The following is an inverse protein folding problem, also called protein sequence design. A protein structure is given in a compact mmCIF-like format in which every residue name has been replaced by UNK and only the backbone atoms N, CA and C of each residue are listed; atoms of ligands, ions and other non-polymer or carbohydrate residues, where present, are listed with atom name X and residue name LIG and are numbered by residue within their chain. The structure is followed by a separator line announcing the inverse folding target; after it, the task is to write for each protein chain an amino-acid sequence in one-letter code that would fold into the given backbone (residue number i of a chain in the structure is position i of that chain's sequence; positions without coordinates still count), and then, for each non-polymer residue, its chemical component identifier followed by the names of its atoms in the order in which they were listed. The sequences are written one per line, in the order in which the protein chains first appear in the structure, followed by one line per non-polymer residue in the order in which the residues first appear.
data_IF_242796424864
#
_entry.id   IF_242796424864
#
_cell.length_a   1.000
_cell.length_b   1.000
_cell.length_c   1.000
_cell.angle_alpha   90.00
_cell.angle_beta   90.00
_cell.angle_gamma   90.00
#
_symmetry.space_group_name_H-M   'P 1'
#
loop_
_entity.id
_entity.type
_entity.pdbx_description
1 polymer ?
#
# COMPACT_ATOMS: atom_id res chain seq x y z
N UNK A 1 2.83 -23.33 9.54
CA UNK A 1 3.06 -24.98 9.37
C UNK A 1 2.28 -25.19 7.62
N UNK A 2 1.58 -24.65 7.95
CA UNK A 2 0.46 -25.05 6.44
C UNK A 2 1.33 -24.32 5.57
N UNK A 3 1.12 -23.36 5.12
CA UNK A 3 1.66 -22.09 4.26
C UNK A 3 3.19 -22.65 3.85
N UNK A 4 4.12 -23.22 4.67
CA UNK A 4 5.36 -23.37 4.62
C UNK A 4 5.43 -24.95 4.26
N UNK A 5 4.59 -25.78 4.33
CA UNK A 5 4.39 -27.36 4.08
C UNK A 5 5.31 -28.26 5.26
N UNK A 6 5.81 -27.56 6.43
CA UNK A 6 6.45 -27.68 7.37
C UNK A 6 5.98 -28.72 8.48
N UNK A 7 6.08 -29.96 8.31
CA UNK A 7 6.16 -31.14 9.34
C UNK A 7 6.94 -31.17 10.79
N UNK A 8 7.96 -30.26 10.36
CA UNK A 8 8.87 -30.61 11.47
C UNK A 8 8.47 -29.71 12.78
N UNK A 9 7.76 -28.39 12.53
CA UNK A 9 7.19 -27.69 13.27
C UNK A 9 6.59 -28.53 14.23
N UNK A 10 6.33 -28.39 15.61
CA UNK A 10 6.08 -29.21 16.55
C UNK A 10 5.17 -28.52 17.35
N UNK A 11 5.78 -26.79 18.20
CA UNK A 11 4.97 -25.97 19.05
C UNK A 11 5.72 -24.72 18.50
N UNK A 12 4.56 -23.00 18.55
CA UNK A 12 5.50 -22.03 18.14
C UNK A 12 5.12 -20.86 19.36
N UNK A 13 5.79 -20.33 19.97
CA UNK A 13 5.17 -18.96 20.72
C UNK A 13 5.71 -18.10 19.56
N UNK A 14 4.38 -16.85 19.93
CA UNK A 14 5.01 -15.43 19.00
C UNK A 14 5.02 -14.91 21.17
N UNK A 15 6.25 -13.92 20.99
CA UNK A 15 6.20 -13.01 21.74
C UNK A 15 6.33 -11.64 21.23
N UNK A 16 5.58 -10.42 21.79
CA UNK A 16 6.16 -9.21 21.86
C UNK A 16 7.00 -9.17 22.74
N UNK A 17 8.45 -8.09 22.35
CA UNK A 17 9.08 -7.79 23.38
C UNK A 17 9.49 -6.28 22.86
N UNK A 18 9.38 -5.44 24.12
CA UNK A 18 9.32 -4.11 24.34
C UNK A 18 10.58 -3.74 24.63
N UNK A 19 11.73 -3.05 24.29
CA UNK A 19 13.21 -2.59 24.41
C UNK A 19 12.48 -0.68 24.87
N UNK A 20 13.22 -0.81 26.40
CA UNK A 20 12.57 0.74 27.14
C UNK A 20 13.66 1.22 27.47
N UNK A 21 13.74 2.71 26.99
CA UNK A 21 14.76 2.85 27.44
C UNK A 21 14.32 4.78 28.23
N UNK A 22 14.96 4.98 29.47
CA UNK A 22 14.43 6.98 30.03
C UNK A 22 13.53 6.30 30.68
N UNK A 23 13.08 5.26 31.00
CA UNK A 23 12.16 5.03 32.79
C UNK A 23 12.95 4.99 34.00
N UNK A 24 12.60 5.42 35.10
CA UNK A 24 12.75 4.61 36.36
C UNK A 24 12.24 3.42 36.95
N UNK A 25 12.72 3.01 37.84
CA UNK A 25 12.49 1.44 38.01
C UNK A 25 11.29 1.32 38.60
N UNK A 26 10.38 2.75 39.36
CA UNK A 26 9.31 2.57 40.05
C UNK A 26 7.84 2.64 38.37
N UNK A 27 8.01 3.52 37.48
CA UNK A 27 7.36 3.91 36.51
C UNK A 27 7.30 2.30 35.71
N UNK A 28 8.40 1.66 35.65
CA UNK A 28 8.45 0.69 34.62
C UNK A 28 7.91 -0.40 35.40
N UNK A 29 8.05 -0.36 36.57
CA UNK A 29 6.85 -1.74 37.51
C UNK A 29 5.32 -0.98 37.06
N UNK A 30 5.12 -0.22 36.93
CA UNK A 30 3.41 0.30 36.80
C UNK A 30 3.44 0.13 35.38
N UNK A 31 4.12 0.79 34.43
CA UNK A 31 3.86 0.54 32.95
C UNK A 31 3.64 -1.15 32.82
N UNK A 32 4.35 -1.98 33.15
CA UNK A 32 4.63 -3.79 32.91
C UNK A 32 3.53 -4.39 33.13
N UNK A 33 2.51 -3.86 34.16
CA UNK A 33 1.43 -4.56 34.32
C UNK A 33 0.28 -3.75 33.47
N UNK A 34 0.42 -2.21 33.17
CA UNK A 34 -1.11 -1.37 32.69
C UNK A 34 -0.74 -1.33 31.69
N UNK A 35 0.50 -1.01 30.77
CA UNK A 35 0.20 -0.84 29.37
C UNK A 35 1.59 -1.69 28.44
N UNK A 36 2.23 -2.76 28.94
CA UNK A 36 2.80 -3.10 28.19
C UNK A 36 2.55 -4.85 28.38
N UNK A 37 1.47 -5.13 29.07
CA UNK A 37 1.00 -6.71 29.43
C UNK A 37 -0.77 -6.46 29.75
N UNK A 38 -1.37 -7.88 29.60
CA UNK A 38 -2.58 -8.10 29.85
C UNK A 38 -2.36 -9.70 31.63
N UNK A 39 -2.13 -8.76 32.60
CA UNK A 39 -1.75 -9.89 33.30
C UNK A 39 -2.96 -10.99 33.26
N UNK A 40 -3.86 -11.10 33.22
CA UNK A 40 -4.68 -12.35 33.07
C UNK A 40 -4.32 -12.94 31.59
N UNK A 41 -4.47 -12.41 30.79
CA UNK A 41 -3.56 -13.31 29.40
C UNK A 41 -2.02 -13.77 29.20
N UNK A 42 -1.14 -12.61 29.86
CA UNK A 42 0.13 -12.80 29.06
C UNK A 42 1.18 -12.97 30.44
N UNK A 43 2.01 -14.20 29.56
CA UNK A 43 3.18 -14.26 30.80
C UNK A 43 4.24 -13.23 30.56
N UNK A 44 5.00 -12.54 31.12
CA UNK A 44 6.10 -11.66 31.46
C UNK A 44 7.70 -12.30 31.94
N UNK A 45 8.00 -11.99 30.68
CA UNK A 45 9.89 -12.31 30.80
C UNK A 45 10.14 -10.99 30.91
N UNK A 46 11.28 -10.87 32.10
CA UNK A 46 12.29 -9.45 32.21
C UNK A 46 13.86 -10.05 31.75
N UNK A 47 14.19 -9.07 31.17
CA UNK A 47 15.33 -9.38 30.32
C UNK A 47 15.84 -10.30 29.30
N UNK A 48 15.58 -11.54 29.48
CA UNK A 48 15.68 -13.07 29.12
C UNK A 48 14.93 -13.80 28.60
N UNK A 49 14.29 -13.90 27.74
CA UNK A 49 13.76 -15.19 27.16
C UNK A 49 14.32 -16.69 27.72
N UNK A 50 13.79 -17.33 28.76
CA UNK A 50 14.08 -18.86 29.23
C UNK A 50 14.28 -19.65 27.66
N UNK A 51 14.65 -20.07 27.13
CA UNK A 51 15.08 -21.03 25.91
C UNK A 51 15.20 -22.30 26.66
N UNK A 52 14.43 -22.98 26.14
CA UNK A 52 14.90 -24.80 26.58
C UNK A 52 15.11 -25.36 25.44
N UNK A 53 16.02 -26.45 25.49
CA UNK A 53 16.31 -27.41 24.63
C UNK A 53 15.31 -27.14 23.26
N UNK A 54 15.96 -27.79 22.20
CA UNK A 54 15.03 -28.20 21.18
C UNK A 54 14.24 -26.90 20.59
N UNK A 55 14.48 -25.65 21.11
CA UNK A 55 13.50 -24.63 20.65
C UNK A 55 14.73 -23.70 19.82
N UNK A 56 14.19 -23.28 18.33
CA UNK A 56 14.99 -22.70 18.21
C UNK A 56 14.59 -21.06 18.10
N UNK A 57 14.87 -20.06 17.99
CA UNK A 57 14.19 -18.47 18.52
C UNK A 57 15.14 -17.08 17.37
N UNK A 58 14.22 -16.92 16.70
CA UNK A 58 14.94 -15.77 16.06
C UNK A 58 13.61 -14.21 16.90
N UNK A 59 14.52 -12.94 16.22
CA UNK A 59 13.55 -11.65 16.28
C UNK A 59 13.59 -11.18 15.47
N UNK A 60 12.22 -10.35 14.94
CA UNK A 60 12.29 -9.76 13.69
C UNK A 60 11.91 -7.71 14.41
N UNK A 61 12.46 -6.94 14.15
CA UNK A 61 12.28 -5.56 14.13
C UNK A 61 11.95 -4.75 13.05
N UNK A 62 10.91 -3.71 13.15
CA UNK A 62 11.26 -2.61 12.09
C UNK A 62 12.35 -2.12 11.60
N UNK A 63 12.73 -1.86 10.30
CA UNK A 63 13.86 -1.30 9.44
C UNK A 63 13.93 0.35 10.33
N UNK A 64 15.16 1.19 10.27
CA UNK A 64 15.36 2.49 10.43
C UNK A 64 14.38 3.30 9.76
N UNK A 65 13.79 4.19 10.25
CA UNK A 65 13.12 4.90 9.53
C UNK A 65 11.52 4.20 9.51
N UNK A 66 11.73 3.19 9.64
CA UNK A 66 9.96 2.74 9.84
C UNK A 66 9.30 3.00 11.33
N UNK A 67 7.44 3.32 11.12
CA UNK A 67 6.91 3.88 11.77
C UNK A 67 7.03 2.34 12.95
N UNK A 68 7.24 2.44 14.15
CA UNK A 68 6.72 1.19 15.15
C UNK A 68 5.93 1.85 16.12
N UNK A 69 4.63 1.49 15.45
CA UNK A 69 3.08 1.85 16.00
C UNK A 69 2.81 1.64 17.24
N UNK A 70 3.40 0.52 17.56
CA UNK A 70 3.08 -0.35 18.98
C UNK A 70 3.94 0.43 19.89
N UNK A 71 5.22 0.39 19.66
CA UNK A 71 6.53 1.11 20.42
C UNK A 71 5.84 2.58 20.91
N UNK A 72 5.12 3.25 19.46
CA UNK A 72 4.82 4.90 19.54
C UNK A 72 3.36 4.69 20.36
N UNK A 73 2.63 4.04 20.61
CA UNK A 73 1.33 3.75 21.09
C UNK A 73 1.73 3.35 22.46
N UNK A 74 2.81 2.40 22.98
CA UNK A 74 3.25 1.91 24.08
C UNK A 74 4.12 3.43 25.08
N UNK A 75 5.07 4.41 24.20
CA UNK A 75 5.27 5.39 24.99
C UNK A 75 4.60 6.40 25.37
N UNK A 76 3.28 6.62 24.45
CA UNK A 76 2.09 7.60 24.72
C UNK A 76 1.47 7.14 25.93
N UNK A 77 0.87 5.98 26.28
CA UNK A 77 0.68 5.33 27.45
C UNK A 77 0.95 5.27 28.44
N UNK A 78 2.64 5.09 28.40
CA UNK A 78 3.35 5.57 29.76
C UNK A 78 3.72 6.53 29.89
N UNK A 79 3.68 7.86 29.10
CA UNK A 79 3.55 8.86 29.33
C UNK A 79 1.97 9.22 29.98
N UNK A 80 1.29 9.50 29.85
CA UNK A 80 -0.10 9.53 30.37
C UNK A 80 -0.20 8.90 31.38
N UNK A 81 0.20 7.65 32.16
CA UNK A 81 0.35 6.71 33.52
C UNK A 81 1.45 7.31 34.20
N UNK A 82 2.87 7.95 33.71
CA UNK A 82 3.29 8.42 34.46
C UNK A 82 3.66 9.74 34.87
N UNK A 83 2.98 10.64 33.85
CA UNK A 83 2.75 12.20 33.62
C UNK A 83 4.29 13.10 33.72
N UNK A 84 5.18 11.82 33.19
CA UNK A 84 6.55 12.34 33.14
C UNK A 84 7.17 12.81 31.75
N UNK A 85 8.24 12.49 31.53
CA UNK A 85 8.90 13.14 30.08
C UNK A 85 8.51 11.90 29.19
N UNK A 86 8.36 11.63 28.07
CA UNK A 86 8.50 10.55 26.58
C UNK A 86 9.48 9.59 27.22
N UNK A 87 8.92 8.08 27.52
CA UNK A 87 9.98 7.39 27.19
C UNK A 87 10.80 7.26 25.48
N UNK A 88 11.50 5.88 25.58
CA UNK A 88 11.58 5.38 24.09
C UNK A 88 10.79 3.97 24.46
N UNK A 89 10.12 3.54 23.19
CA UNK A 89 10.00 2.01 23.01
C UNK A 89 10.48 1.71 22.07
N UNK A 90 11.45 0.59 21.62
CA UNK A 90 11.16 -0.11 20.28
C UNK A 90 10.40 -1.72 20.70
N UNK A 91 9.35 -1.73 19.41
CA UNK A 91 9.34 -3.45 19.59
C UNK A 91 10.13 -4.42 18.71
N UNK A 92 10.13 -5.65 19.21
CA UNK A 92 10.31 -6.36 18.03
C UNK A 92 9.23 -7.57 18.23
N UNK A 93 8.97 -8.49 17.69
CA UNK A 93 8.29 -9.95 17.58
C UNK A 93 9.64 -10.80 17.60
N UNK A 94 9.38 -12.01 18.61
CA UNK A 94 9.98 -13.00 18.61
C UNK A 94 9.42 -14.11 18.53
N UNK A 95 9.65 -15.01 17.51
CA UNK A 95 9.47 -16.24 17.58
C UNK A 95 10.26 -17.50 17.66
N UNK A 96 10.00 -18.42 18.54
CA UNK A 96 10.20 -19.54 18.91
C UNK A 96 9.49 -20.67 18.81
N UNK A 97 10.10 -21.65 17.77
CA UNK A 97 9.64 -22.52 17.08
C UNK A 97 10.47 -23.80 17.44
N UNK A 98 9.39 -25.16 18.41
CA UNK A 98 9.80 -26.00 19.29
C UNK A 98 9.66 -27.54 17.64
N UNK A 99 10.69 -28.09 17.73
CA UNK A 99 10.94 -29.52 16.77
C UNK A 99 12.21 -29.96 15.91
N UNK A 100 11.80 -30.38 15.40
CA UNK A 100 13.21 -31.02 14.63
C UNK A 100 13.51 -30.02 13.22
N UNK A 101 13.82 -28.84 13.59
CA UNK A 101 13.89 -27.92 12.44
C UNK A 101 15.53 -27.77 12.23
N UNK A 102 15.26 -27.93 10.79
CA UNK A 102 16.97 -27.65 10.30
C UNK A 102 16.94 -26.51 10.00
N UNK A 103 18.06 -25.66 9.86
CA UNK A 103 18.70 -24.08 9.52
C UNK A 103 18.38 -23.94 8.03
N UNK A 104 17.90 -24.54 7.54
CA UNK A 104 17.44 -24.27 6.07
C UNK A 104 15.95 -23.64 6.33
N UNK A 105 15.13 -24.63 7.05
CA UNK A 105 13.56 -24.78 7.27
C UNK A 105 13.37 -23.06 7.87
N UNK A 106 14.20 -22.63 8.96
CA UNK A 106 14.66 -21.98 9.84
C UNK A 106 14.70 -20.68 8.72
N UNK A 107 15.89 -20.43 8.21
CA UNK A 107 15.77 -19.20 7.09
C UNK A 107 14.23 -19.29 6.22
N UNK A 108 13.72 -20.43 5.54
CA UNK A 108 12.31 -20.20 4.98
C UNK A 108 11.50 -19.42 5.80
N UNK A 109 11.37 -19.91 7.42
CA UNK A 109 10.33 -19.32 7.87
C UNK A 109 10.61 -17.99 8.41
N UNK A 110 11.91 -17.30 8.20
CA UNK A 110 12.59 -15.85 8.42
C UNK A 110 12.16 -15.21 7.26
N UNK A 111 12.46 -15.54 5.91
CA UNK A 111 11.81 -14.95 4.86
C UNK A 111 10.45 -14.85 4.43
N UNK A 112 9.53 -16.04 4.70
CA UNK A 112 8.31 -16.09 5.11
C UNK A 112 7.71 -14.70 5.63
N UNK A 113 8.20 -14.59 7.05
CA UNK A 113 7.96 -13.54 8.07
C UNK A 113 8.55 -12.33 7.69
N UNK A 114 9.49 -12.14 7.34
CA UNK A 114 9.98 -10.83 7.35
C UNK A 114 9.85 -10.08 6.21
N UNK A 115 8.96 -8.98 6.21
CA UNK A 115 9.20 -8.04 4.80
C UNK A 115 10.33 -7.16 4.88
N UNK A 116 10.68 -7.45 3.67
CA UNK A 116 12.14 -6.45 3.85
C UNK A 116 11.90 -5.08 3.57
N UNK A 117 10.93 -4.63 3.27
CA UNK A 117 10.90 -3.40 2.57
C UNK A 117 10.38 -2.70 4.21
N UNK A 118 10.05 -3.28 5.46
CA UNK A 118 9.57 -3.07 6.63
C UNK A 118 10.28 -3.35 7.82
N UNK A 119 10.70 -4.40 7.48
CA UNK A 119 11.13 -5.40 8.69
C UNK A 119 12.58 -5.79 8.50
N UNK A 120 13.48 -6.56 9.39
CA UNK A 120 14.43 -7.44 9.23
C UNK A 120 14.84 -8.27 10.81
N UNK A 121 15.78 -9.06 10.27
CA UNK A 121 16.11 -10.04 11.69
C UNK A 121 16.27 -8.64 12.74
N UNK A 122 15.83 -8.80 13.71
CA UNK A 122 16.78 -8.38 15.06
C UNK A 122 17.54 -9.27 15.95
N UNK A 123 18.56 -8.39 16.66
CA UNK A 123 19.60 -9.29 17.61
C UNK A 123 18.67 -9.62 18.96
N UNK A 124 18.49 -10.80 19.38
CA UNK A 124 18.39 -11.38 20.78
C UNK A 124 18.79 -10.69 22.17
N UNK A 125 19.79 -10.23 22.04
CA UNK A 125 20.57 -9.67 23.11
C UNK A 125 20.07 -7.94 23.17
N UNK A 126 20.38 -7.72 24.87
CA UNK A 126 19.74 -6.36 24.78
C UNK A 126 20.60 -5.20 24.00
N UNK A 127 19.85 -4.18 23.77
CA UNK A 127 20.11 -3.31 23.14
C UNK A 127 21.18 -2.16 23.90
N UNK A 128 22.16 -1.34 23.94
CA UNK A 128 22.67 -0.61 24.99
C UNK A 128 22.19 0.53 24.99
N UNK A 129 21.48 1.06 23.44
CA UNK A 129 20.29 2.71 23.65
C UNK A 129 19.72 1.88 22.32
N UNK A 130 18.51 2.50 22.57
CA UNK A 130 17.81 2.49 21.76
C UNK A 130 17.80 3.84 20.66
N UNK A 131 18.80 4.53 21.11
CA UNK A 131 19.24 5.69 19.37
C UNK A 131 19.28 5.12 18.31
N UNK A 132 18.47 5.10 17.51
CA UNK A 132 19.21 4.74 16.02
C UNK A 132 19.67 5.56 14.85
N UNK A 133 21.04 4.90 14.59
CA UNK A 133 21.66 5.24 13.57
C UNK A 133 21.27 5.47 12.61
N UNK A 134 20.54 6.35 11.65
CA UNK A 134 19.92 6.87 10.40
C UNK A 134 21.05 7.06 9.31
N UNK A 135 21.79 6.19 8.74
CA UNK A 135 22.20 6.60 7.60
C UNK A 135 21.31 7.90 6.62
N UNK A 136 23.01 8.90 6.62
CA UNK A 136 22.81 10.15 5.92
C UNK A 136 22.46 9.56 4.49
N UNK A 137 21.42 9.92 3.43
CA UNK A 137 21.08 9.30 2.44
C UNK A 137 22.10 9.82 1.19
N UNK A 138 23.09 9.71 0.23
CA UNK A 138 23.29 10.20 -0.76
C UNK A 138 22.33 11.15 -1.32
N UNK A 139 22.67 11.94 -1.86
CA UNK A 139 22.41 13.32 -3.02
C UNK A 139 22.20 12.03 -4.03
N UNK A 140 20.75 12.78 -4.83
CA UNK A 140 20.55 12.11 -5.87
C UNK A 140 21.49 11.74 -7.22
N UNK A 141 21.55 11.25 -7.43
CA UNK A 141 22.32 10.93 -9.11
C UNK A 141 21.95 11.36 -9.88
N UNK A 142 22.90 12.45 -10.86
CA UNK A 142 22.50 12.47 -12.07
C UNK A 142 22.99 11.32 -13.44
N UNK A 143 22.22 11.28 -14.35
CA UNK A 143 21.99 10.05 -15.73
C UNK A 143 23.01 10.73 -16.38
N UNK A 144 24.65 11.08 -15.70
CA UNK A 144 25.74 12.07 -16.57
C UNK A 144 25.86 10.82 -18.16
N UNK A 145 25.95 12.19 -18.91
CA UNK A 145 25.80 12.02 -20.53
C UNK A 145 24.58 11.70 -21.34
N UNK A 146 22.94 11.94 -20.25
CA UNK A 146 22.16 11.44 -21.10
C UNK A 146 21.19 12.09 -22.43
N UNK A 147 21.82 13.32 -22.15
CA UNK A 147 21.79 14.40 -23.26
C UNK A 147 22.37 13.99 -24.62
N UNK A 148 23.63 13.27 -24.95
CA UNK A 148 24.55 12.84 -25.65
C UNK A 148 24.56 11.43 -26.04
N UNK A 149 23.21 10.45 -25.70
CA UNK A 149 23.60 9.23 -25.60
C UNK A 149 22.81 8.76 -26.79
N UNK A 150 22.92 8.06 -27.88
CA UNK A 150 23.04 7.42 -29.05
C UNK A 150 21.55 6.18 -28.46
N UNK A 151 21.23 5.96 -29.62
CA UNK A 151 19.86 4.83 -29.56
C UNK A 151 20.29 3.55 -28.66
N UNK A 152 21.52 3.31 -29.18
CA UNK A 152 21.59 1.89 -28.12
C UNK A 152 22.30 1.95 -26.83
N UNK A 153 22.46 3.39 -26.52
CA UNK A 153 22.96 3.67 -24.86
C UNK A 153 21.25 3.85 -24.36
N UNK A 154 20.75 4.08 -24.98
CA UNK A 154 19.12 4.81 -24.87
C UNK A 154 18.21 3.58 -24.23
N UNK A 155 18.48 2.48 -25.49
CA UNK A 155 17.76 1.23 -25.55
C UNK A 155 18.49 0.53 -23.86
N UNK A 156 19.80 0.19 -23.82
CA UNK A 156 20.14 -0.37 -22.93
C UNK A 156 20.05 0.34 -21.53
N UNK A 157 19.64 1.46 -21.27
CA UNK A 157 19.25 2.48 -20.12
C UNK A 157 17.59 1.65 -19.64
N UNK A 158 16.99 1.91 -20.73
CA UNK A 158 14.99 1.77 -20.85
C UNK A 158 15.34 0.52 -20.11
N UNK A 159 15.91 -0.53 -20.60
CA UNK A 159 15.39 -1.99 -20.40
C UNK A 159 16.36 -2.58 -18.69
N UNK A 160 17.17 -1.41 -18.74
CA UNK A 160 17.72 -1.47 -16.81
C UNK A 160 16.78 -0.88 -16.04
N UNK A 161 16.07 -0.20 -16.31
CA UNK A 161 15.47 0.60 -15.56
C UNK A 161 14.01 0.55 -15.26
N UNK A 162 13.13 -0.36 -16.18
CA UNK A 162 11.49 -0.65 -16.06
C UNK A 162 10.86 0.59 -15.91
N UNK A 163 10.74 1.60 -17.20
CA UNK A 163 10.01 2.37 -17.12
C UNK A 163 8.59 1.64 -17.44
N UNK A 164 7.54 2.62 -17.37
CA UNK A 164 6.24 2.65 -17.96
C UNK A 164 6.01 3.09 -19.09
N UNK A 165 6.65 4.21 -19.55
CA UNK A 165 6.80 5.13 -20.44
C UNK A 165 7.78 3.99 -21.52
N UNK A 166 7.54 4.63 -22.67
CA UNK A 166 8.03 3.64 -24.09
C UNK A 166 9.50 4.28 -24.19
N UNK A 167 10.31 3.94 -24.80
CA UNK A 167 11.56 3.88 -25.47
C UNK A 167 11.69 5.32 -26.32
N UNK A 168 10.76 5.48 -26.95
CA UNK A 168 10.22 6.85 -28.08
C UNK A 168 9.97 8.12 -26.83
N UNK A 169 9.38 8.15 -25.67
CA UNK A 169 9.39 8.93 -25.31
C UNK A 169 10.50 9.16 -24.08
N UNK A 170 11.10 8.00 -23.56
CA UNK A 170 12.37 8.54 -22.92
C UNK A 170 13.09 9.12 -24.28
N UNK A 171 13.32 9.18 -25.34
CA UNK A 171 14.49 9.37 -26.20
C UNK A 171 13.47 11.04 -26.55
N UNK A 172 12.08 11.37 -26.18
CA UNK A 172 11.57 12.62 -26.22
C UNK A 172 12.19 13.75 -24.98
N UNK A 173 12.41 12.58 -23.54
CA UNK A 173 12.56 13.18 -22.92
C UNK A 173 13.80 13.35 -22.87
N UNK A 174 15.00 12.91 -23.67
CA UNK A 174 16.72 13.48 -23.79
C UNK A 174 16.56 14.09 -24.24
N UNK A 175 15.63 14.47 -26.01
CA UNK A 175 15.69 15.80 -26.48
C UNK A 175 15.31 17.13 -25.78
N UNK A 176 14.29 17.15 -25.15
CA UNK A 176 13.85 17.73 -23.87
C UNK A 176 14.58 18.31 -23.01
N UNK A 177 15.86 17.49 -22.17
CA UNK A 177 16.86 18.35 -21.48
C UNK A 177 17.60 18.59 -21.58
N UNK A 178 18.31 18.01 -23.12
CA UNK A 178 19.41 18.41 -24.34
C UNK A 178 18.96 19.85 -24.53
N UNK A 179 17.94 20.17 -25.13
CA UNK A 179 17.72 21.15 -26.49
C UNK A 179 16.71 22.40 -25.43
N UNK A 180 16.03 22.40 -24.16
CA UNK A 180 15.23 23.23 -23.57
C UNK A 180 15.64 23.24 -22.10
N UNK A 181 16.28 22.34 -21.36
CA UNK A 181 17.12 22.20 -19.89
C UNK A 181 18.37 22.92 -19.94
N UNK A 182 19.33 22.14 -20.90
CA UNK A 182 20.34 22.13 -21.10
C UNK A 182 21.41 21.25 -19.76
N UNK A 183 20.86 20.68 -19.09
CA UNK A 183 21.39 19.39 -18.43
C UNK A 183 20.99 17.99 -18.53
N UNK A 184 21.74 17.40 -17.70
CA UNK A 184 21.48 15.70 -17.68
C UNK A 184 20.60 16.29 -16.76
N UNK A 185 19.42 14.86 -16.64
CA UNK A 185 18.55 15.01 -15.55
C UNK A 185 18.97 13.90 -14.60
N UNK A 186 18.36 14.52 -13.05
CA UNK A 186 18.96 12.92 -12.25
C UNK A 186 17.89 11.94 -12.40
N UNK A 187 18.46 10.59 -11.86
CA UNK A 187 17.41 9.34 -11.67
C UNK A 187 15.93 9.98 -11.16
N UNK A 188 15.97 10.85 -10.01
CA UNK A 188 14.66 11.03 -9.71
C UNK A 188 13.13 11.52 -10.57
N UNK A 189 14.02 12.31 -11.53
CA UNK A 189 13.11 13.60 -12.63
C UNK A 189 12.67 12.37 -13.34
N UNK A 190 13.75 11.61 -13.63
CA UNK A 190 13.28 10.47 -14.76
C UNK A 190 12.22 9.69 -14.08
N UNK A 191 12.17 9.26 -12.80
CA UNK A 191 11.31 8.04 -12.12
C UNK A 191 9.90 9.47 -12.05
N UNK A 192 10.06 10.56 -11.70
CA UNK A 192 8.81 11.50 -11.64
C UNK A 192 7.85 11.48 -13.04
N UNK A 193 8.64 11.46 -13.98
CA UNK A 193 8.39 11.80 -15.30
C UNK A 193 7.56 10.31 -15.72
N UNK A 194 8.31 9.08 -15.41
CA UNK A 194 7.76 8.30 -15.63
C UNK A 194 6.53 7.70 -15.46
N UNK A 195 6.11 8.26 -13.48
CA UNK A 195 5.37 7.93 -12.83
C UNK A 195 3.81 8.35 -13.83
N UNK A 196 4.43 9.63 -14.47
CA UNK A 196 3.21 10.39 -15.20
C UNK A 196 2.93 9.48 -16.32
N UNK A 197 3.83 9.32 -17.19
CA UNK A 197 3.36 8.37 -18.35
C UNK A 197 3.23 6.67 -17.89
N UNK A 198 2.74 6.40 -16.55
CA UNK A 198 2.09 5.32 -16.07
C UNK A 198 0.75 5.58 -16.57
N UNK A 199 0.23 4.07 -16.84
CA UNK A 199 -1.54 3.43 -17.07
C UNK A 199 -2.01 4.09 -15.65
N UNK A 200 -1.83 4.08 -14.69
CA UNK A 200 -2.28 4.87 -12.79
C UNK A 200 -2.84 6.12 -13.39
N UNK A 201 -1.69 7.26 -14.05
CA UNK A 201 -2.11 8.84 -14.07
C UNK A 201 -3.03 9.06 -15.05
N UNK A 202 -2.63 8.38 -16.53
CA UNK A 202 -3.47 9.01 -17.69
C UNK A 202 -4.26 7.81 -18.24
N UNK A 203 -4.20 6.37 -17.33
CA UNK A 203 -5.63 5.44 -17.54
C UNK A 203 -5.42 5.50 -19.14
N UNK A 204 -4.44 5.53 -20.28
CA UNK A 204 -4.45 5.00 -21.29
C UNK A 204 -4.74 3.93 -22.04
N UNK A 205 -4.86 2.98 -21.24
CA UNK A 205 -5.35 1.56 -21.25
C UNK A 205 -7.13 1.73 -21.77
N UNK A 206 -7.24 1.64 -20.39
CA UNK A 206 -9.15 2.06 -20.56
C UNK A 206 -9.57 3.31 -21.33
N UNK A 207 -8.79 4.54 -21.71
CA UNK A 207 -9.58 5.69 -22.82
C UNK A 207 -8.77 4.82 -23.82
N UNK A 208 -8.20 4.33 -24.34
CA UNK A 208 -7.90 3.34 -26.21
C UNK A 208 -8.81 3.69 -27.03
N UNK A 209 -9.20 4.43 -28.11
CA UNK A 209 -10.08 3.79 -28.74
C UNK A 209 -10.30 2.88 -29.73
N UNK A 210 -11.38 1.77 -29.20
CA UNK A 210 -11.48 0.50 -29.35
C UNK A 210 -12.19 0.85 -31.02
N UNK A 211 -11.31 0.17 -32.28
CA UNK A 211 -11.88 0.25 -33.99
C UNK A 211 -12.71 -1.05 -34.07
N UNK A 212 -11.66 -2.11 -33.30
CA UNK A 212 -12.38 -3.26 -33.87
C UNK A 212 -12.28 -4.26 -33.02
N UNK A 213 -13.29 -5.11 -32.90
CA UNK A 213 -13.47 -6.20 -31.56
C UNK A 213 -13.58 -7.34 -32.38
N UNK A 214 -12.68 -8.73 -31.81
CA UNK A 214 -12.90 -9.84 -32.49
C UNK A 214 -13.13 -10.87 -31.31
N UNK A 215 -14.32 -11.79 -31.00
CA UNK A 215 -14.40 -12.71 -30.39
C UNK A 215 -14.53 -14.02 -30.50
N UNK A 216 -13.17 -14.56 -29.80
CA UNK A 216 -13.26 -15.85 -29.73
C UNK A 216 -14.00 -16.89 -30.23
N UNK A 217 -14.15 -17.52 -31.15
CA UNK A 217 -15.28 -18.72 -30.87
C UNK A 217 -15.18 -19.90 -29.87
N UNK A 218 -15.51 -19.32 -28.69
CA UNK A 218 -15.71 -20.93 -27.44
C UNK A 218 -16.97 -20.49 -26.78
N UNK A 219 -17.45 -21.54 -26.07
CA UNK A 219 -18.14 -21.91 -25.48
C UNK A 219 -18.92 -20.05 -24.64
N UNK A 220 -17.83 -19.44 -23.75
CA UNK A 220 -18.28 -18.23 -23.53
C UNK A 220 -18.41 -17.21 -24.90
N UNK A 221 -17.53 -17.19 -25.40
CA UNK A 221 -17.78 -16.40 -26.71
C UNK A 221 -19.05 -15.97 -27.46
N UNK A 222 -19.89 -16.45 -27.06
CA UNK A 222 -21.69 -15.94 -27.26
C UNK A 222 -21.91 -15.15 -26.05
N UNK A 223 -21.76 -15.71 -24.68
CA UNK A 223 -21.61 -14.86 -23.71
C UNK A 223 -21.10 -13.15 -23.92
N UNK A 224 -20.31 -13.26 -24.26
CA UNK A 224 -19.50 -12.12 -24.74
C UNK A 224 -20.03 -11.04 -26.14
N UNK A 225 -20.25 -11.99 -26.85
CA UNK A 225 -21.44 -11.74 -27.95
C UNK A 225 -22.24 -10.84 -27.78
N UNK A 226 -23.06 -11.58 -26.74
CA UNK A 226 -24.40 -10.76 -26.43
C UNK A 226 -24.10 -9.83 -25.54
N UNK A 227 -23.53 -9.95 -24.65
CA UNK A 227 -22.67 -8.57 -23.43
C UNK A 227 -22.19 -7.43 -24.57
N UNK A 228 -21.61 -7.87 -25.75
CA UNK A 228 -21.29 -6.90 -26.55
C UNK A 228 -22.21 -5.74 -27.25
N UNK A 229 -23.58 -6.75 -27.94
CA UNK A 229 -24.49 -6.06 -28.64
C UNK A 229 -25.25 -5.10 -27.37
N UNK A 230 -25.55 -5.93 -26.41
CA UNK A 230 -25.84 -5.14 -25.59
C UNK A 230 -25.91 -3.63 -25.12
N UNK A 231 -24.54 -3.59 -25.30
CA UNK A 231 -23.26 -2.66 -25.01
C UNK A 231 -24.16 -1.74 -25.84
N UNK A 232 -23.69 -2.02 -27.33
CA UNK A 232 -23.79 -0.84 -28.10
C UNK A 232 -25.21 -0.50 -28.55
N UNK A 233 -26.72 -1.17 -28.11
CA UNK A 233 -27.65 -0.72 -28.04
C UNK A 233 -27.83 -0.15 -27.02
N UNK A 234 -27.38 -0.33 -25.43
CA UNK A 234 -27.62 0.68 -24.39
C UNK A 234 -26.86 2.33 -25.16
N UNK A 235 -25.79 2.20 -25.66
CA UNK A 235 -24.99 3.27 -25.91
C UNK A 235 -26.38 3.86 -26.75
N UNK A 236 -26.41 3.69 -28.14
CA UNK A 236 -27.32 4.14 -29.16
C UNK A 236 -28.47 4.84 -28.13
N UNK A 237 -29.08 4.14 -27.37
CA UNK A 237 -29.85 4.46 -26.01
C UNK A 237 -29.58 5.97 -25.96
N UNK A 238 -28.55 5.84 -24.71
CA UNK A 238 -27.62 7.04 -24.28
C UNK A 238 -27.47 8.16 -24.93
N UNK A 239 -26.67 7.90 -26.11
CA UNK A 239 -26.38 9.06 -26.81
C UNK A 239 -26.39 9.33 -27.89
N UNK A 240 -27.49 8.32 -28.78
CA UNK A 240 -27.92 8.66 -30.04
C UNK A 240 -27.07 7.54 -31.26
N UNK A 241 -27.83 7.51 -32.14
CA UNK A 241 -26.92 6.68 -33.16
C UNK A 241 -25.64 7.33 -34.12
N UNK A 242 -25.71 8.62 -33.98
CA UNK A 242 -24.72 9.55 -34.63
C UNK A 242 -24.09 9.88 -33.61
N UNK A 243 -23.07 9.26 -32.28
CA UNK A 243 -22.41 10.00 -31.26
C UNK A 243 -21.23 9.83 -31.34
N UNK A 244 -20.32 10.84 -31.67
CA UNK A 244 -18.65 10.69 -31.94
C UNK A 244 -17.72 10.44 -30.87
N UNK A 245 -18.68 9.89 -30.07
CA UNK A 245 -18.11 8.96 -28.61
C UNK A 245 -17.03 8.43 -28.87
N UNK A 246 -16.09 8.15 -28.44
CA UNK A 246 -15.32 6.50 -28.64
C UNK A 246 -15.88 5.23 -28.06
N UNK A 247 -15.75 4.26 -28.53
CA UNK A 247 -15.49 3.26 -27.89
C UNK A 247 -14.70 2.96 -27.00
N UNK A 248 -14.40 2.36 -26.11
CA UNK A 248 -13.20 2.38 -25.08
C UNK A 248 -13.70 1.48 -23.80
N UNK A 249 -12.97 0.85 -22.94
CA UNK A 249 -13.47 0.41 -21.75
C UNK A 249 -13.77 1.18 -21.08
N UNK A 250 -13.33 2.59 -20.95
CA UNK A 250 -13.69 3.24 -19.88
C UNK A 250 -15.43 3.71 -19.89
N UNK A 251 -15.75 3.35 -21.40
CA UNK A 251 -17.26 3.63 -21.99
C UNK A 251 -18.27 2.85 -21.70
N UNK A 252 -17.57 1.65 -21.50
CA UNK A 252 -18.08 0.19 -21.60
C UNK A 252 -18.64 0.07 -20.07
N UNK A 253 -17.76 0.16 -19.03
CA UNK A 253 -17.75 0.58 -17.70
C UNK A 253 -18.41 1.63 -17.14
N UNK A 254 -18.75 2.85 -17.66
CA UNK A 254 -19.78 3.63 -17.09
C UNK A 254 -21.38 3.61 -17.99
N UNK A 255 -21.61 3.34 -19.14
CA UNK A 255 -22.40 3.17 -19.82
C UNK A 255 -24.04 2.43 -19.05
N UNK A 256 -23.76 1.69 -18.08
CA UNK A 256 -25.23 1.02 -17.45
C UNK A 256 -25.54 2.20 -16.68
N UNK A 257 -24.29 3.51 -15.57
CA UNK A 257 -24.77 3.71 -14.56
C UNK A 257 -25.52 5.12 -15.74
N UNK A 258 -24.83 5.42 -16.94
CA UNK A 258 -25.25 6.18 -17.73
C UNK A 258 -27.09 6.37 -17.78
N UNK A 259 -27.27 4.68 -18.15
CA UNK A 259 -28.44 4.56 -18.57
C UNK A 259 -29.77 4.66 -17.49
N UNK A 260 -28.75 4.03 -16.31
CA UNK A 260 -29.76 3.86 -15.02
C UNK A 260 -30.27 5.57 -14.93
N UNK A 261 -28.90 6.75 -14.73
CA UNK A 261 -29.44 7.91 -14.81
C UNK A 261 -30.42 8.88 -16.12
N UNK A 262 -30.16 8.21 -17.01
CA UNK A 262 -30.95 8.62 -18.38
C UNK A 262 -32.60 8.22 -17.85
N UNK A 263 -32.50 7.10 -16.97
CA UNK A 263 -34.12 6.52 -17.43
C UNK A 263 -35.01 7.01 -15.78
N UNK A 264 -34.18 7.62 -15.04
CA UNK A 264 -34.35 8.23 -14.00
C UNK A 264 -34.73 7.00 -12.58
N UNK A 265 -33.78 6.29 -12.99
CA UNK A 265 -33.87 5.47 -12.00
C UNK A 265 -32.61 5.42 -10.89
N UNK A 266 -32.22 6.11 -10.88
CA UNK A 266 -31.21 6.68 -9.52
C UNK A 266 -31.52 8.08 -8.96
N UNK A 267 -32.35 8.34 -8.67
CA UNK A 267 -33.17 9.85 -8.31
C UNK A 267 -32.69 10.65 -6.87
N UNK A 268 -31.26 9.40 -5.89
CA UNK A 268 -31.03 9.48 -4.55
C UNK A 268 -29.73 10.10 -5.12
N UNK A 269 -29.29 9.96 -6.48
CA UNK A 269 -27.39 10.18 -6.59
C UNK A 269 -27.52 11.95 -6.62
N UNK A 270 -26.78 11.78 -5.61
CA UNK A 270 -26.16 13.71 -5.04
C UNK A 270 -25.12 13.46 -6.48
N UNK A 271 -25.41 14.91 -7.20
CA UNK A 271 -24.03 15.24 -8.36
C UNK A 271 -23.51 16.71 -7.66
N UNK A 272 -22.44 16.74 -7.73
CA UNK A 272 -21.11 17.25 -7.42
C UNK A 272 -19.95 17.99 -8.39
N UNK A 273 -19.53 18.45 -8.23
CA UNK A 273 -17.77 18.50 -8.80
C UNK A 273 -16.96 17.59 -8.87
N UNK A 274 -17.05 16.57 -7.50
CA UNK A 274 -16.45 15.75 -6.98
C UNK A 274 -16.88 14.57 -8.04
N UNK A 275 -15.97 13.93 -8.64
CA UNK A 275 -16.56 12.89 -9.39
C UNK A 275 -15.58 11.63 -9.13
N UNK A 276 -14.47 11.58 -7.53
CA UNK A 276 -13.90 10.73 -7.69
C UNK A 276 -14.67 9.61 -6.22
N UNK A 277 -15.95 10.19 -5.85
CA UNK A 277 -16.52 9.66 -4.57
C UNK A 277 -18.10 9.33 -5.07
N UNK A 278 -18.92 8.79 -5.11
CA UNK A 278 -20.16 8.77 -5.03
C UNK A 278 -20.88 9.03 -3.96
N UNK A 279 -21.81 10.26 -3.84
CA UNK A 279 -22.81 10.26 -2.86
C UNK A 279 -24.65 10.43 -3.23
N UNK A 280 -24.80 9.73 -2.20
CA UNK A 280 -26.51 9.19 -1.75
C UNK A 280 -26.95 10.20 -1.61
N UNK A 281 -28.42 10.83 -1.92
CA UNK A 281 -28.89 11.63 -0.37
C UNK A 281 -29.95 10.46 0.32
N UNK A 282 -30.06 10.65 1.49
CA UNK A 282 -30.84 9.58 2.40
C UNK A 282 -31.44 10.73 3.32
N UNK A 283 -32.82 9.96 3.96
CA UNK A 283 -33.34 10.32 4.85
C UNK A 283 -33.14 9.63 5.93
N UNK A 284 -32.77 10.83 7.17
CA UNK A 284 -32.77 10.49 8.69
C UNK A 284 -33.48 11.27 9.62
N UNK A 285 -33.97 10.33 9.97
CA UNK A 285 -35.16 10.99 11.36
C UNK A 285 -33.71 11.06 12.71
N UNK A 286 -34.48 12.45 13.13
CA UNK A 286 -33.60 12.40 14.49
C UNK A 286 -34.43 13.34 15.40
N UNK A 287 -34.93 12.33 16.33
CA UNK A 287 -36.05 12.89 17.30
C UNK A 287 -37.16 13.58 16.87
N UNK A 288 -37.69 12.44 15.88
CA UNK A 288 -38.83 12.84 14.95
C UNK A 288 -38.73 13.95 14.15
N UNK A 289 -37.81 14.35 13.91
CA UNK A 289 -36.85 15.30 12.88
C UNK A 289 -36.64 14.66 11.31
N UNK A 290 -37.19 14.57 9.96
CA UNK A 290 -36.36 14.14 9.25
C UNK A 290 -35.26 15.04 8.20
N UNK A 291 -34.22 14.47 8.16
CA UNK A 291 -32.80 15.20 7.54
C UNK A 291 -32.50 14.92 6.57
N UNK A 292 -32.11 15.40 5.14
CA UNK A 292 -31.57 14.96 4.26
C UNK A 292 -30.06 14.54 4.71
N UNK A 293 -29.29 13.49 4.08
CA UNK A 293 -27.91 13.54 4.49
C UNK A 293 -27.59 12.64 3.49
N UNK A 294 -26.09 12.88 3.46
CA UNK A 294 -24.96 12.67 2.75
C UNK A 294 -24.72 11.07 2.55
N UNK A 295 -24.77 10.12 2.17
CA UNK A 295 -23.65 8.83 2.24
C UNK A 295 -22.66 8.73 1.31
N UNK A 296 -21.62 9.19 1.62
CA UNK A 296 -20.90 8.94 0.56
C UNK A 296 -19.89 7.45 0.62
N UNK A 297 -19.73 7.15 -0.46
CA UNK A 297 -18.76 5.84 -1.02
C UNK A 297 -17.61 5.96 -1.69
N UNK A 298 -16.51 5.88 -1.16
CA UNK A 298 -15.28 5.49 -2.15
C UNK A 298 -14.54 3.42 -2.11
N UNK A 299 -14.65 3.81 -3.64
CA UNK A 299 -13.99 2.66 -3.73
C UNK A 299 -12.34 2.83 -4.18
N UNK A 300 -11.14 2.28 -3.32
CA UNK A 300 -9.98 2.61 -4.22
C UNK A 300 -9.14 1.65 -4.17
N UNK A 301 -8.74 1.39 -5.51
CA UNK A 301 -7.54 0.22 -5.58
C UNK A 301 -6.28 0.31 -5.37
N UNK A 302 -5.52 0.54 -4.94
CA UNK A 302 -4.21 0.36 -4.20
C UNK A 302 -3.22 -0.96 -4.59
N UNK A 303 -2.32 -0.36 -5.45
CA UNK A 303 -1.33 -1.88 -5.54
C UNK A 303 -0.77 -2.09 -4.69
N UNK A 304 -0.97 -3.13 -3.74
CA UNK A 304 -0.93 -3.89 -2.70
C UNK A 304 0.39 -2.50 -1.61
N UNK A 305 0.03 -1.55 -1.07
CA UNK A 305 0.50 -0.67 -0.55
C UNK A 305 0.97 -1.31 1.06
N UNK A 306 -0.80 -1.84 1.26
CA UNK A 306 -0.67 -1.91 2.48
C UNK A 306 0.12 -3.40 2.53
N UNK A 307 0.17 -4.75 1.80
CA UNK A 307 0.90 -5.50 2.00
C UNK A 307 2.65 -5.18 1.82
N UNK A 308 3.27 -4.53 0.87
CA UNK A 308 4.49 -4.09 1.16
C UNK A 308 5.26 -3.41 2.07
N UNK A 309 4.19 -2.32 2.33
CA UNK A 309 4.48 -0.79 3.79
C UNK A 309 3.20 -1.09 4.40
N UNK A 310 2.86 -2.06 5.37
CA UNK A 310 1.50 -1.91 6.14
C UNK A 310 1.01 -0.57 6.37
N UNK A 311 1.65 -0.12 7.32
CA UNK A 311 1.35 1.06 7.96
C UNK A 311 1.18 2.11 6.72
N UNK A 312 2.38 2.37 6.65
CA UNK A 312 2.58 3.52 5.64
C UNK A 312 1.59 3.36 3.83
N UNK A 313 1.64 2.34 3.77
CA UNK A 313 0.47 1.98 2.71
C UNK A 313 -0.99 1.97 3.23
N UNK A 314 -1.35 1.44 4.31
CA UNK A 314 -2.79 1.71 4.85
C UNK A 314 -3.29 3.51 4.57
N UNK A 315 -2.36 4.24 5.38
CA UNK A 315 -2.71 5.33 5.32
C UNK A 315 -2.55 5.76 4.10
N UNK A 316 -2.03 5.95 3.26
CA UNK A 316 -2.10 6.25 1.93
C UNK A 316 -3.61 5.74 1.53
N UNK A 317 -3.78 4.75 1.70
CA UNK A 317 -5.12 4.50 1.20
C UNK A 317 -6.25 4.93 1.88
N UNK A 318 -6.08 4.87 2.93
CA UNK A 318 -7.09 5.74 3.67
C UNK A 318 -6.86 7.07 3.63
N UNK A 319 -6.14 7.94 3.25
CA UNK A 319 -6.60 8.68 3.37
C UNK A 319 -6.73 9.49 2.02
N UNK A 320 -6.42 8.34 0.63
CA UNK A 320 -7.36 8.98 -0.45
C UNK A 320 -8.80 8.59 -0.43
N UNK A 321 -9.40 7.93 0.22
CA UNK A 321 -10.71 7.28 0.58
C UNK A 321 -11.67 8.58 1.25
N UNK A 322 -11.12 9.38 2.03
CA UNK A 322 -11.44 10.03 2.93
C UNK A 322 -11.02 11.50 2.79
N UNK A 323 -10.19 11.79 1.24
CA UNK A 323 -10.00 12.65 1.03
C UNK A 323 -10.86 13.30 -0.06
N UNK A 324 -11.13 12.40 -0.90
CA UNK A 324 -12.15 12.46 -2.09
C UNK A 324 -13.48 12.68 -1.87
N UNK A 325 -13.85 12.05 -0.68
CA UNK A 325 -15.57 12.04 -0.23
C UNK A 325 -15.42 14.06 0.44
N UNK A 326 -14.15 14.21 1.42
CA UNK A 326 -14.62 15.43 1.50
C UNK A 326 -14.37 16.89 0.63
N UNK A 327 -13.81 16.47 -0.38
CA UNK A 327 -13.55 17.52 -1.31
C UNK A 327 -14.74 17.71 -2.12
N UNK A 328 -15.82 16.97 -2.52
CA UNK A 328 -17.12 17.04 -2.42
C UNK A 328 -18.28 17.64 -1.83
#
# INVERSE_FOLDING_TARGET
RHNLGMKSVEDLRYIVRYDLEGLTKEEYDKAKTIVLSEPNADVIYEETLPVEDGWKVFAMEYLPGQYDQRGDSAEQCVQLLTQGERCKVLTARVIALKGNITDEELVKVEEYLINPVESRLASLEKPKTLDMEIPVPENVKRVEGFNGWNDDEMQKYYDSMGFAMTLADLKFCRDYFRDTEHRDPSVTELRVIDTYWSDHCRHTTFLTRLEEIEIEKSALGKVIEDALSEYYATRDEVYGKDTKRIVSLMDMALIGMKSLKKKGLIPDLDESEEINACSIQVPVTIDGKTEQWLVQFKNETHNHPTEIEPFGGAATCLGGAIRDPLSG
#
